data_IF_470045650806
#
_entry.id   IF_470045650806
#
_cell.length_a   1.000
_cell.length_b   1.000
_cell.length_c   1.000
_cell.angle_alpha   90.00
_cell.angle_beta   90.00
_cell.angle_gamma   90.00
#
_symmetry.space_group_name_H-M   'P 1'
#
loop_
_entity.id
_entity.type
_entity.pdbx_description
1 polymer ?
#
# COMPACT_ATOMS: atom_id res chain seq x y z
N UNK A 1 8.49 -2.93 16.60
CA UNK A 1 9.07 -4.32 16.60
C UNK A 1 9.08 -5.25 15.56
N UNK A 2 9.64 -4.06 14.16
CA UNK A 2 9.84 -4.66 12.85
C UNK A 2 11.48 -3.89 12.53
N UNK A 3 12.19 -4.88 12.90
CA UNK A 3 13.72 -4.07 11.57
C UNK A 3 13.68 -4.03 10.59
N UNK A 4 12.61 -3.61 10.55
CA UNK A 4 12.88 -3.16 9.13
C UNK A 4 13.71 -1.68 8.37
N UNK A 5 14.57 -2.19 8.91
CA UNK A 5 16.22 -0.76 8.59
C UNK A 5 16.18 -0.69 6.90
N UNK A 6 16.86 -0.09 6.85
CA UNK A 6 16.98 0.09 5.19
C UNK A 6 18.12 -1.28 4.49
N UNK A 7 18.61 -1.45 5.48
CA UNK A 7 19.56 -2.62 5.05
C UNK A 7 18.85 -4.04 4.80
N UNK A 8 18.23 -3.98 6.01
CA UNK A 8 17.14 -5.60 5.94
C UNK A 8 16.34 -5.62 3.92
N UNK A 9 16.20 -4.29 3.82
CA UNK A 9 15.08 -4.11 2.78
C UNK A 9 16.42 -4.00 1.51
N UNK A 10 17.16 -3.33 1.63
CA UNK A 10 18.37 -3.97 0.51
C UNK A 10 18.78 -5.67 0.62
N UNK A 11 18.93 -6.12 1.64
CA UNK A 11 19.44 -7.56 1.32
C UNK A 11 18.22 -8.20 0.66
N UNK A 12 17.14 -7.82 0.76
CA UNK A 12 15.46 -8.70 0.53
C UNK A 12 16.13 -8.28 -1.01
N UNK A 13 16.44 -7.48 -1.73
CA UNK A 13 16.31 -6.72 -2.93
C UNK A 13 17.26 -7.30 -3.70
N UNK A 14 18.53 -7.67 -2.96
CA UNK A 14 19.66 -8.84 -3.70
C UNK A 14 19.26 -10.06 -3.84
N UNK A 15 18.77 -10.77 -2.82
CA UNK A 15 18.22 -11.43 -2.58
C UNK A 15 16.93 -11.95 -3.77
N UNK A 16 16.00 -11.56 -3.90
CA UNK A 16 14.85 -11.21 -4.84
C UNK A 16 15.82 -11.05 -6.14
N UNK A 17 16.62 -10.10 -6.42
CA UNK A 17 17.32 -10.15 -7.47
C UNK A 17 18.17 -11.10 -8.22
N UNK A 18 18.62 -11.64 -6.85
CA UNK A 18 19.19 -13.35 -7.18
C UNK A 18 18.34 -14.36 -7.54
N UNK A 19 17.45 -14.91 -6.52
CA UNK A 19 16.47 -15.51 -6.98
C UNK A 19 15.68 -15.37 -8.02
N UNK A 20 15.11 -13.99 -8.67
CA UNK A 20 14.26 -13.68 -9.56
C UNK A 20 15.25 -13.33 -10.97
N UNK A 21 16.16 -12.90 -11.04
CA UNK A 21 16.87 -12.37 -11.77
C UNK A 21 16.71 -10.71 -12.33
N UNK A 22 17.42 -9.86 -12.21
CA UNK A 22 17.13 -8.55 -12.85
C UNK A 22 16.26 -8.22 -13.84
N UNK A 23 16.37 -9.01 -15.14
CA UNK A 23 15.79 -9.15 -16.53
C UNK A 23 14.11 -9.49 -15.96
N UNK A 24 14.08 -10.26 -15.07
CA UNK A 24 12.85 -10.73 -14.70
C UNK A 24 11.29 -9.97 -13.86
N UNK A 25 12.32 -9.25 -12.97
CA UNK A 25 11.67 -8.20 -12.06
C UNK A 25 10.92 -7.55 -12.95
N UNK A 26 11.35 -6.30 -13.72
CA UNK A 26 10.27 -5.46 -14.08
C UNK A 26 9.52 -6.24 -14.99
N UNK A 27 9.49 -7.27 -15.42
CA UNK A 27 8.44 -8.02 -15.99
C UNK A 27 7.03 -8.17 -15.07
N UNK A 28 7.79 -9.03 -14.02
CA UNK A 28 6.80 -9.97 -12.52
C UNK A 28 6.06 -8.19 -12.24
N UNK A 29 6.95 -7.08 -11.73
CA UNK A 29 6.07 -5.50 -11.03
C UNK A 29 4.94 -5.61 -12.18
N UNK A 30 4.68 -5.45 -13.73
CA UNK A 30 4.06 -5.19 -14.74
C UNK A 30 2.92 -6.47 -14.20
N UNK A 31 3.01 -7.36 -14.20
CA UNK A 31 1.83 -8.58 -13.74
C UNK A 31 1.40 -8.49 -13.05
N UNK A 32 2.02 -8.77 -11.64
CA UNK A 32 1.69 -7.88 -10.30
C UNK A 32 0.67 -6.43 -10.43
N UNK A 33 1.22 -5.61 -10.51
CA UNK A 33 0.47 -4.49 -10.73
C UNK A 33 -1.20 -4.48 -11.31
N UNK A 34 -0.79 -4.91 -13.20
CA UNK A 34 -2.25 -5.76 -13.92
C UNK A 34 -2.89 -6.23 -12.78
N UNK A 35 -2.74 -7.01 -12.35
CA UNK A 35 -3.18 -8.10 -11.52
C UNK A 35 -4.22 -7.91 -10.44
N UNK A 36 -3.41 -6.43 -9.53
CA UNK A 36 -3.52 -5.81 -8.49
C UNK A 36 -4.98 -4.49 -8.95
N UNK A 37 -4.76 -4.02 -9.96
CA UNK A 37 -5.70 -3.13 -10.95
C UNK A 37 -7.09 -3.86 -10.81
N UNK A 38 -6.71 -4.83 -11.28
CA UNK A 38 -8.25 -5.63 -12.32
C UNK A 38 -8.56 -6.48 -10.19
N UNK A 39 -8.15 -7.17 -9.56
CA UNK A 39 -8.48 -7.18 -8.54
C UNK A 39 -9.36 -5.93 -7.87
N UNK A 40 -8.77 -4.79 -7.64
CA UNK A 40 -9.18 -3.53 -7.33
C UNK A 40 -11.05 -2.93 -8.46
N UNK A 41 -10.74 -3.11 -9.86
CA UNK A 41 -12.12 -2.99 -10.24
C UNK A 41 -13.12 -4.46 -10.15
N UNK A 42 -12.50 -5.37 -10.50
CA UNK A 42 -13.39 -6.32 -9.47
C UNK A 42 -14.35 -6.59 -8.08
N UNK A 43 -13.04 -6.14 -7.40
CA UNK A 43 -14.19 -5.55 -5.73
C UNK A 43 -15.04 -4.51 -6.21
N UNK A 44 -14.47 -3.40 -6.63
CA UNK A 44 -15.46 -2.19 -6.78
C UNK A 44 -16.72 -1.92 -7.72
N UNK A 45 -16.85 -3.47 -8.85
CA UNK A 45 -17.78 -4.20 -9.19
C UNK A 45 -18.43 -4.71 -8.03
N UNK A 46 -17.99 -5.93 -7.52
CA UNK A 46 -18.94 -6.44 -6.63
C UNK A 46 -19.28 -5.60 -5.28
N UNK A 47 -18.70 -4.61 -5.20
CA UNK A 47 -19.45 -3.72 -4.18
C UNK A 47 -20.90 -3.15 -4.81
N UNK A 48 -20.49 -2.62 -5.95
CA UNK A 48 -21.76 -1.96 -6.73
C UNK A 48 -22.82 -2.99 -7.05
N UNK A 49 -22.61 -4.39 -7.34
CA UNK A 49 -23.50 -5.17 -7.17
C UNK A 49 -24.42 -5.88 -5.69
N UNK A 50 -23.44 -5.64 -4.43
CA UNK A 50 -24.16 -5.72 -3.49
C UNK A 50 -24.60 -4.56 -3.06
N UNK A 51 -24.15 -3.37 -3.59
CA UNK A 51 -25.31 -1.92 -2.91
C UNK A 51 -25.99 -2.38 -3.46
N UNK A 52 -26.35 -2.78 -5.22
CA UNK A 52 -27.87 -3.01 -5.35
C UNK A 52 -28.96 -4.29 -5.07
N UNK A 53 -28.17 -5.08 -4.84
CA UNK A 53 -29.31 -6.26 -4.15
C UNK A 53 -29.39 -6.25 -2.59
N UNK A 54 -28.75 -5.63 -1.55
CA UNK A 54 -28.60 -5.12 -0.59
C UNK A 54 -29.37 -3.97 0.37
N UNK A 55 -29.71 -3.00 -0.88
CA UNK A 55 -30.22 -1.85 -0.40
C UNK A 55 -29.34 -1.31 1.15
N UNK A 56 -29.93 -0.73 1.77
CA UNK A 56 -29.59 -0.08 3.24
C UNK A 56 -28.58 -1.09 3.67
N UNK A 57 -28.84 -2.27 3.92
CA UNK A 57 -27.91 -3.09 4.67
C UNK A 57 -26.13 -3.07 4.59
N UNK A 58 -25.80 -2.41 3.20
CA UNK A 58 -24.63 -2.32 2.46
C UNK A 58 -23.67 -1.44 3.14
N UNK A 59 -24.66 -0.22 4.31
CA UNK A 59 -23.51 0.69 5.10
C UNK A 59 -23.36 0.18 5.83
N UNK A 60 -23.02 -0.91 6.07
CA UNK A 60 -22.69 -2.07 7.42
C UNK A 60 -21.52 -2.36 6.97
N UNK A 61 -21.14 -2.73 5.87
CA UNK A 61 -19.59 -3.00 5.29
C UNK A 61 -19.29 -2.29 5.10
N UNK A 62 -19.50 -1.01 4.15
CA UNK A 62 -19.30 0.13 3.85
C UNK A 62 -17.84 0.98 5.07
N UNK A 63 -19.15 0.94 6.57
CA UNK A 63 -17.99 1.61 7.59
C UNK A 63 -16.76 1.36 7.73
N UNK A 64 -16.54 -0.17 7.96
CA UNK A 64 -14.81 -1.00 8.01
C UNK A 64 -14.16 -0.43 6.56
N UNK A 65 -14.70 -0.31 5.74
CA UNK A 65 -13.82 -0.06 4.47
C UNK A 65 -13.69 1.21 4.58
N UNK A 66 -13.98 2.70 4.93
CA UNK A 66 -13.66 3.56 5.33
C UNK A 66 -12.47 3.70 5.96
N UNK A 67 -12.63 2.64 7.35
CA UNK A 67 -12.07 3.36 8.04
C UNK A 67 -10.50 2.90 8.00
N UNK A 68 -10.40 1.18 7.13
CA UNK A 68 -9.08 1.25 6.26
C UNK A 68 -8.60 2.01 5.77
N UNK A 69 -9.36 2.78 5.14
CA UNK A 69 -8.90 3.79 3.73
C UNK A 69 -8.54 5.20 4.71
N UNK A 70 -9.09 5.64 5.79
CA UNK A 70 -8.52 6.79 6.27
C UNK A 70 -7.51 6.14 7.32
N UNK A 71 -7.12 5.00 8.36
CA UNK A 71 -6.27 4.62 7.82
C UNK A 71 -4.84 4.61 7.41
N UNK A 72 -4.82 4.28 6.00
CA UNK A 72 -3.72 4.43 4.67
C UNK A 72 -3.65 5.68 4.52
N UNK A 73 -4.62 6.94 5.27
CA UNK A 73 -4.42 8.32 4.55
C UNK A 73 -3.57 9.14 5.50
N UNK A 74 -3.22 8.18 6.68
CA UNK A 74 -2.04 8.82 7.85
C UNK A 74 -0.96 8.91 6.80
N UNK A 75 -0.96 9.55 6.11
CA UNK A 75 0.82 10.09 4.97
C UNK A 75 2.00 9.66 5.96
N UNK A 76 2.75 8.67 6.30
CA UNK A 76 3.99 8.22 6.88
C UNK A 76 4.75 9.42 6.44
N UNK A 77 5.16 9.63 5.15
CA UNK A 77 5.83 10.82 4.31
C UNK A 77 5.68 12.23 4.84
N UNK A 78 4.13 12.14 5.40
CA UNK A 78 3.96 13.69 6.20
C UNK A 78 4.76 13.80 7.75
N UNK A 79 4.66 12.43 8.49
CA UNK A 79 5.31 12.24 9.46
C UNK A 79 6.57 12.23 9.56
N UNK A 80 7.21 11.94 8.90
CA UNK A 80 8.71 11.91 8.41
C UNK A 80 8.91 13.31 7.93
N UNK A 81 8.44 14.22 6.82
CA UNK A 81 8.99 15.45 6.72
C UNK A 81 8.45 16.18 7.97
N UNK A 82 7.48 16.14 8.85
CA UNK A 82 7.35 16.84 9.98
C UNK A 82 8.53 16.85 10.66
N UNK A 83 8.95 15.38 11.18
CA UNK A 83 10.59 14.88 11.97
C UNK A 83 11.58 15.52 11.15
N UNK A 84 11.53 15.53 10.11
CA UNK A 84 13.13 16.22 9.26
C UNK A 84 13.06 17.54 9.56
N UNK A 85 12.07 18.12 9.50
CA UNK A 85 11.63 19.80 9.13
C UNK A 85 11.73 20.49 10.95
N UNK A 86 11.61 20.23 11.57
CA UNK A 86 11.61 20.22 12.88
C UNK A 86 13.36 19.38 13.54
N UNK A 87 14.33 18.92 12.74
CA UNK A 87 15.22 18.61 13.38
C UNK A 87 16.22 18.86 11.97
N UNK A 88 15.62 19.82 12.01
CA UNK A 88 16.90 21.11 11.27
C UNK A 88 16.82 22.49 11.60
N UNK A 89 18.21 23.27 11.46
CA UNK A 89 19.51 22.71 12.04
C UNK A 89 19.62 23.29 13.52
N UNK A 90 20.70 22.88 14.20
CA UNK A 90 21.45 23.25 15.25
C UNK A 90 22.13 24.64 15.07
N UNK A 91 20.50 25.32 15.73
CA UNK A 91 21.35 26.98 15.56
C UNK A 91 22.39 27.28 16.46
N UNK A 92 23.66 27.21 16.10
CA UNK A 92 24.97 27.43 16.09
C UNK A 92 24.84 29.11 16.62
#
# INVERSE_FOLDING_TARGET
MFGLSLEHLATLLVAALFVLGPERLPGAVRGVSRAARRAREFAAGAQERLEAELGPEFEQVRKPLQDLRALREFDPRAALRRHLLDAGPPAA
#
